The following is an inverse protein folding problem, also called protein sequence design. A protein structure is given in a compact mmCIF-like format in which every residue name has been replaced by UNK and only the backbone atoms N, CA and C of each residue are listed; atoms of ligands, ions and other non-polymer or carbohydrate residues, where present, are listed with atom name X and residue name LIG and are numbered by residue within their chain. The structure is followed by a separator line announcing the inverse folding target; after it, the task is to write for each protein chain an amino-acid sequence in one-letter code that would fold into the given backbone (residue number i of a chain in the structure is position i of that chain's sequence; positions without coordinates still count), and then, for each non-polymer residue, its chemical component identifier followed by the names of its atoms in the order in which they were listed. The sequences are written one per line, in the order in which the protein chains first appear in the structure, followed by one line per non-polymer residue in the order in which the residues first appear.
data_IF_747968039116
#
_entry.id   IF_747968039116
#
_cell.length_a   1.000
_cell.length_b   1.000
_cell.length_c   1.000
_cell.angle_alpha   90.00
_cell.angle_beta   90.00
_cell.angle_gamma   90.00
#
_symmetry.space_group_name_H-M   'P 1'
#
loop_
_entity.id
_entity.type
_entity.pdbx_description
1 polymer ?
#
# COMPACT_ATOMS: atom_id res chain seq x y z
N UNK A 1 5.62 13.13 -11.62
CA UNK A 1 4.91 11.47 -11.51
C UNK A 1 5.10 10.41 -12.31
N UNK A 2 6.59 10.00 -12.93
CA UNK A 2 6.77 8.78 -13.63
C UNK A 2 6.76 7.98 -13.29
N UNK A 3 5.91 7.44 -12.35
CA UNK A 3 5.70 6.02 -12.21
C UNK A 3 4.89 5.30 -13.60
N UNK A 4 5.00 3.96 -13.52
CA UNK A 4 4.09 3.08 -14.54
C UNK A 4 3.03 3.50 -13.63
N UNK A 5 1.73 3.49 -14.73
CA UNK A 5 0.59 3.43 -14.08
C UNK A 5 -0.46 2.28 -14.15
N UNK A 6 -1.10 1.78 -13.08
CA UNK A 6 -1.68 0.96 -12.65
C UNK A 6 -2.62 0.37 -13.82
N UNK A 7 -1.96 -0.97 -14.33
CA UNK A 7 -3.22 -1.11 -15.23
C UNK A 7 -4.34 -2.23 -14.46
N UNK A 8 -4.98 -2.23 -14.78
CA UNK A 8 -6.43 -2.76 -13.99
C UNK A 8 -6.31 -4.43 -14.94
N UNK A 9 -6.73 -5.47 -14.14
CA UNK A 9 -7.13 -6.11 -14.67
C UNK A 9 -9.00 -6.44 -14.87
N UNK A 10 -9.56 -7.57 -15.45
CA UNK A 10 -10.84 -7.44 -15.75
C UNK A 10 -12.19 -7.18 -14.45
N UNK A 11 -11.85 -8.02 -13.45
CA UNK A 11 -12.42 -7.94 -12.54
C UNK A 11 -11.88 -5.92 -11.89
N UNK A 12 -10.96 -5.63 -11.76
CA UNK A 12 -10.37 -4.26 -11.18
C UNK A 12 -11.14 -3.62 -12.33
N UNK A 13 -11.00 -3.72 -13.53
CA UNK A 13 -12.19 -2.93 -14.68
C UNK A 13 -13.19 -2.76 -14.14
N UNK A 14 -14.15 -3.48 -14.20
CA UNK A 14 -15.38 -4.12 -13.66
C UNK A 14 -15.63 -3.36 -12.72
N UNK A 15 -14.98 -3.09 -11.38
CA UNK A 15 -14.99 -2.68 -10.02
C UNK A 15 -15.01 -1.19 -10.44
N UNK A 16 -13.77 -0.82 -10.87
CA UNK A 16 -14.23 0.62 -11.10
C UNK A 16 -14.76 1.07 -11.90
N UNK A 17 -15.45 0.18 -12.70
CA UNK A 17 -17.00 1.18 -13.97
C UNK A 17 -18.15 1.55 -12.88
N UNK A 18 -18.04 0.71 -11.80
CA UNK A 18 -19.30 0.78 -10.91
C UNK A 18 -19.16 1.75 -10.37
N UNK A 19 -17.61 1.87 -9.83
CA UNK A 19 -17.53 3.34 -9.30
C UNK A 19 -17.76 4.59 -9.82
N UNK A 20 -17.57 4.54 -11.09
CA UNK A 20 -17.25 5.93 -11.72
C UNK A 20 -18.90 6.49 -11.87
N UNK A 21 -19.61 5.56 -11.77
CA UNK A 21 -21.29 5.98 -11.09
C UNK A 21 -21.76 6.94 -10.39
N UNK A 22 -20.57 6.58 -9.35
CA UNK A 22 -20.34 7.33 -7.98
C UNK A 22 -19.65 8.69 -7.87
N UNK A 23 -18.96 9.21 -9.17
CA UNK A 23 -18.56 10.08 -9.47
C UNK A 23 -19.02 11.22 -9.78
N UNK A 24 -19.16 12.71 -8.86
CA UNK A 24 -19.95 13.62 -9.48
C UNK A 24 -19.86 14.55 -10.68
N UNK A 25 -18.50 14.30 -11.22
CA UNK A 25 -18.48 14.51 -12.46
C UNK A 25 -19.33 13.34 -13.92
N UNK A 26 -19.68 11.76 -13.41
CA UNK A 26 -20.18 11.44 -14.39
C UNK A 26 -21.85 11.64 -14.48
N UNK A 27 -22.17 12.01 -16.27
CA UNK A 27 -23.26 12.01 -16.45
C UNK A 27 -23.61 11.50 -17.81
N UNK A 28 -24.74 10.47 -18.03
CA UNK A 28 -24.75 9.29 -18.58
C UNK A 28 -23.87 8.69 -19.53
N UNK A 29 -22.64 8.54 -19.21
CA UNK A 29 -21.82 8.15 -19.81
C UNK A 29 -20.37 9.32 -20.01
N UNK A 30 -20.47 10.40 -20.19
CA UNK A 30 -20.01 11.48 -19.99
C UNK A 30 -19.11 12.27 -18.83
N UNK A 31 -18.11 12.75 -19.17
CA UNK A 31 -17.36 13.80 -18.32
C UNK A 31 -17.65 15.27 -17.97
N UNK A 32 -18.59 15.57 -16.90
CA UNK A 32 -18.92 17.00 -17.71
C UNK A 32 -17.67 17.92 -16.96
N UNK A 33 -16.63 17.55 -16.46
CA UNK A 33 -15.14 18.24 -16.24
C UNK A 33 -14.38 18.10 -17.16
N UNK A 34 -14.41 17.24 -18.40
CA UNK A 34 -14.02 17.39 -19.97
C UNK A 34 -14.69 17.58 -21.20
N UNK A 35 -15.70 17.61 -20.70
CA UNK A 35 -17.00 18.49 -21.45
C UNK A 35 -16.56 20.17 -22.29
N UNK A 36 -16.07 20.21 -23.28
CA UNK A 36 -15.51 21.59 -23.50
C UNK A 36 -16.69 21.91 -24.85
N UNK A 37 -17.66 21.73 -24.09
CA UNK A 37 -19.47 22.43 -25.16
C UNK A 37 -19.85 21.38 -26.04
N UNK A 38 -18.74 19.95 -26.36
CA UNK A 38 -19.39 18.87 -26.82
C UNK A 38 -18.93 17.65 -25.62
N UNK A 39 -20.04 16.67 -25.94
CA UNK A 39 -19.89 15.32 -24.65
C UNK A 39 -19.11 14.56 -24.77
N UNK A 40 -17.62 14.41 -23.31
CA UNK A 40 -16.49 14.08 -23.82
C UNK A 40 -16.84 12.84 -22.87
N UNK A 41 -17.02 11.48 -23.53
CA UNK A 41 -16.85 10.19 -22.78
C UNK A 41 -16.18 9.80 -21.27
N UNK A 42 -16.37 9.50 -20.59
CA UNK A 42 -15.31 9.58 -18.77
C UNK A 42 -14.36 7.88 -19.48
N UNK A 43 -13.27 9.04 -19.51
CA UNK A 43 -11.96 8.26 -19.81
C UNK A 43 -11.62 7.31 -18.82
N UNK A 44 -12.34 6.99 -17.98
CA UNK A 44 -12.07 6.06 -16.96
C UNK A 44 -13.34 4.68 -17.27
N UNK A 45 -14.18 5.37 -17.44
CA UNK A 45 -15.46 4.22 -17.75
C UNK A 45 -14.77 3.58 -19.03
N UNK A 46 -14.01 3.63 -19.78
CA UNK A 46 -13.23 2.92 -20.69
C UNK A 46 -12.26 2.56 -21.41
N UNK A 47 -11.22 3.07 -20.24
CA UNK A 47 -9.96 2.53 -19.72
C UNK A 47 -9.33 1.79 -18.48
N UNK A 48 -8.78 0.54 -19.18
CA UNK A 48 -8.24 -0.24 -18.17
C UNK A 48 -6.82 0.29 -17.51
N UNK A 49 -6.92 1.39 -17.80
CA UNK A 49 -5.28 2.10 -16.97
C UNK A 49 -5.57 3.21 -16.01
N UNK A 50 -5.28 3.26 -14.82
CA UNK A 50 -5.79 4.61 -13.64
C UNK A 50 -5.53 5.48 -14.29
N UNK A 51 -6.21 6.46 -15.57
CA UNK A 51 -6.08 7.66 -15.72
C UNK A 51 -6.64 8.99 -15.52
N UNK A 52 -8.06 8.81 -14.86
CA UNK A 52 -8.33 9.87 -13.83
C UNK A 52 -7.89 10.39 -12.60
N UNK A 53 -7.58 11.36 -12.55
CA UNK A 53 -6.44 12.17 -11.30
C UNK A 53 -7.99 12.23 -10.46
N UNK A 54 -9.02 12.96 -11.02
CA UNK A 54 -9.88 12.78 -9.70
C UNK A 54 -10.46 11.92 -9.38
N UNK A 55 -10.39 10.58 -10.56
CA UNK A 55 -11.09 9.15 -9.71
C UNK A 55 -10.12 8.68 -9.07
N UNK A 56 -8.96 8.57 -8.87
CA UNK A 56 -7.50 8.34 -8.07
C UNK A 56 -7.93 9.14 -6.28
N UNK A 57 -8.23 10.32 -6.74
CA UNK A 57 -7.92 10.90 -5.56
C UNK A 57 -9.50 11.24 -4.82
N UNK A 58 -10.24 11.00 -5.49
CA UNK A 58 -12.01 11.45 -4.69
C UNK A 58 -12.87 10.34 -4.95
N UNK A 59 -12.97 9.30 -5.81
CA UNK A 59 -13.97 8.26 -6.71
C UNK A 59 -13.20 6.99 -6.34
N UNK A 60 -11.97 6.38 -6.22
CA UNK A 60 -11.35 5.38 -5.90
C UNK A 60 -11.30 5.14 -4.69
N UNK A 61 -11.27 6.01 -3.34
CA UNK A 61 -11.59 5.54 -1.75
C UNK A 61 -12.61 5.34 -1.47
N UNK A 62 -13.40 5.00 -2.12
CA UNK A 62 -14.91 4.60 -2.09
C UNK A 62 -14.52 3.18 -1.48
N UNK A 63 -13.93 2.57 -2.43
CA UNK A 63 -13.72 1.38 -2.15
C UNK A 63 -12.06 0.81 -2.09
N UNK A 64 -12.06 0.83 -0.84
CA UNK A 64 -10.45 0.69 -0.27
C UNK A 64 -9.76 -0.87 -0.44
N UNK A 65 -10.41 -1.53 -0.79
CA UNK A 65 -10.46 -2.50 -1.08
C UNK A 65 -9.69 -2.76 -2.65
N UNK A 66 -10.55 -2.29 -3.74
CA UNK A 66 -9.64 -1.89 -5.11
C UNK A 66 -8.43 -1.22 -4.85
N UNK A 67 -8.93 -0.04 -4.28
CA UNK A 67 -7.65 1.33 -4.26
C UNK A 67 -6.02 0.47 -3.60
N UNK A 68 -6.54 -0.03 -2.46
CA UNK A 68 -5.22 -0.69 -1.80
C UNK A 68 -4.35 -1.98 -2.98
N UNK A 69 -5.72 -2.31 -3.84
CA UNK A 69 -5.35 -3.71 -5.19
C UNK A 69 -4.67 -2.86 -6.13
N UNK A 70 -4.73 -1.58 -6.66
CA UNK A 70 -4.22 -1.13 -7.54
C UNK A 70 -2.85 -0.07 -7.08
N UNK A 71 -3.16 0.79 -6.02
CA UNK A 71 -1.93 1.52 -5.72
C UNK A 71 -0.72 1.03 -4.86
N UNK A 72 -1.07 -0.02 -3.91
CA UNK A 72 -0.01 -0.77 -2.90
C UNK A 72 0.48 -2.28 -3.26
N UNK A 73 -0.37 -2.78 -4.43
CA UNK A 73 0.17 -4.40 -4.31
C UNK A 73 1.85 -4.58 -4.69
N UNK A 74 2.10 -3.35 -5.46
CA UNK A 74 3.91 -3.63 -6.16
C UNK A 74 4.23 -3.15 -4.40
N UNK A 75 4.23 -2.57 -3.37
CA UNK A 75 4.53 -2.13 -2.02
C UNK A 75 4.11 -3.11 -0.84
N UNK A 76 3.49 -4.23 -1.46
CA UNK A 76 3.26 -5.77 -0.16
C UNK A 76 4.67 -6.45 -0.56
N UNK A 77 5.00 -6.69 0.75
CA UNK A 77 6.34 -7.61 0.77
C UNK A 77 5.59 -8.79 1.57
N UNK A 78 6.17 -9.71 1.85
CA UNK A 78 5.82 -11.00 2.45
C UNK A 78 6.76 -10.87 3.48
N UNK A 79 5.64 -11.09 4.70
CA UNK A 79 6.65 -11.39 6.28
C UNK A 79 7.73 -12.19 6.27
N UNK A 80 9.04 -12.28 6.80
CA UNK A 80 9.59 -13.40 6.77
C UNK A 80 9.66 -14.18 7.78
N UNK A 81 8.62 -13.73 8.96
CA UNK A 81 8.10 -14.81 10.38
C UNK A 81 6.91 -15.83 9.76
N UNK A 82 6.11 -15.15 8.84
CA UNK A 82 4.43 -15.51 8.93
C UNK A 82 4.19 -15.83 7.74
N UNK A 83 5.35 -15.49 6.77
CA UNK A 83 4.67 -15.29 5.18
C UNK A 83 3.47 -14.51 4.55
N UNK A 84 2.85 -14.04 6.03
CA UNK A 84 1.82 -13.22 5.25
C UNK A 84 2.34 -11.88 4.19
N UNK A 85 1.58 -11.39 3.74
CA UNK A 85 1.21 -10.48 2.86
C UNK A 85 1.09 -9.02 3.59
N UNK A 86 2.05 -8.05 3.60
CA UNK A 86 2.05 -6.95 4.31
C UNK A 86 2.40 -5.55 3.77
N UNK A 87 1.58 -4.42 4.07
CA UNK A 87 2.13 -3.21 3.44
C UNK A 87 3.36 -2.04 4.42
N UNK A 88 4.72 -2.05 4.17
CA UNK A 88 5.88 -2.04 4.79
C UNK A 88 5.78 -0.63 4.80
N UNK A 89 5.96 0.34 5.97
CA UNK A 89 6.27 1.46 6.00
C UNK A 89 7.32 2.05 5.42
N UNK A 90 8.30 1.30 5.00
CA UNK A 90 9.80 1.74 4.58
C UNK A 90 9.93 0.68 3.66
N UNK A 91 11.23 0.88 3.22
CA UNK A 91 12.01 -0.43 1.93
C UNK A 91 12.59 -1.43 3.07
N UNK A 92 12.94 -1.10 4.34
CA UNK A 92 13.47 -1.85 5.27
C UNK A 92 12.70 -2.72 5.67
N UNK A 93 11.17 -2.30 5.79
CA UNK A 93 10.22 -3.18 6.66
C UNK A 93 10.35 -4.77 6.01
N UNK A 94 10.55 -5.59 7.42
CA UNK A 94 10.71 -6.90 6.91
C UNK A 94 9.55 -8.38 7.59
N UNK A 95 8.41 -7.50 8.70
CA UNK A 95 7.85 -8.00 8.94
C UNK A 95 6.21 -7.66 9.27
N UNK A 96 5.42 -8.17 9.31
CA UNK A 96 4.23 -7.57 9.53
C UNK A 96 4.26 -6.66 10.93
N UNK A 97 2.55 -6.03 10.91
CA UNK A 97 2.70 -5.58 12.04
C UNK A 97 2.82 -6.10 13.22
N UNK A 98 2.17 -7.14 13.26
CA UNK A 98 1.81 -8.30 14.06
C UNK A 98 3.54 -9.13 14.76
N UNK A 99 3.91 -9.77 13.61
CA UNK A 99 5.39 -10.20 13.67
C UNK A 99 6.34 -9.37 14.11
N UNK A 100 6.22 -7.94 13.65
CA UNK A 100 7.40 -6.74 13.85
C UNK A 100 7.36 -6.60 15.75
N UNK A 101 6.34 -6.77 16.22
CA UNK A 101 5.54 -6.56 17.63
C UNK A 101 6.46 -7.28 18.39
N UNK A 102 6.51 -8.81 18.35
CA UNK A 102 7.34 -10.07 18.95
C UNK A 102 8.47 -9.67 18.43
N UNK A 103 9.23 -9.59 17.20
CA UNK A 103 10.39 -9.67 16.98
C UNK A 103 11.17 -8.45 17.74
N UNK A 104 10.80 -7.61 17.73
CA UNK A 104 11.00 -6.37 18.43
C UNK A 104 11.76 -6.83 19.92
N UNK A 105 10.68 -7.77 20.18
CA UNK A 105 10.56 -7.96 22.27
C UNK A 105 11.74 -9.13 21.95
N UNK A 106 12.00 -10.28 21.17
CA UNK A 106 12.84 -11.53 21.02
C UNK A 106 14.71 -10.80 20.93
N UNK A 107 14.58 -10.05 19.87
CA UNK A 107 15.54 -9.10 19.50
C UNK A 107 16.10 -8.35 20.91
N UNK A 108 15.15 -7.30 21.98
CA UNK A 108 15.71 -6.71 23.00
C UNK A 108 16.41 -7.41 23.94
N UNK A 109 15.79 -8.99 23.86
CA UNK A 109 16.09 -10.06 25.16
C UNK A 109 17.33 -10.39 24.64
N UNK A 110 17.59 -10.88 23.59
CA UNK A 110 18.97 -11.35 23.09
C UNK A 110 19.93 -10.36 23.26
N UNK A 111 19.60 -9.29 22.73
CA UNK A 111 21.10 -8.32 23.33
C UNK A 111 21.25 -8.28 24.52
N UNK A 112 20.32 -7.90 25.45
CA UNK A 112 20.17 -8.08 26.51
C UNK A 112 21.27 -9.11 27.60
N UNK A 113 20.73 -10.28 27.13
CA UNK A 113 21.49 -12.08 26.98
C UNK A 113 23.24 -11.50 26.76
N UNK A 114 23.27 -10.93 25.41
CA UNK A 114 24.40 -11.22 25.10
C UNK A 114 25.31 -9.92 26.02
N UNK A 115 25.03 -8.49 25.89
CA UNK A 115 25.43 -8.11 27.06
C UNK A 115 25.90 -8.54 28.54
N UNK A 116 25.21 -9.41 29.29
CA UNK A 116 25.47 -9.89 30.72
C UNK A 116 26.12 -10.81 30.12
N UNK A 117 26.57 -11.73 28.63
CA UNK A 117 27.62 -12.60 28.95
C UNK A 117 28.88 -11.78 28.72
N UNK A 118 28.97 -10.92 28.50
CA UNK A 118 29.93 -10.17 27.51
C UNK A 118 30.61 -9.37 29.38
N UNK A 119 29.89 -8.71 29.93
CA UNK A 119 30.17 -8.61 31.22
C UNK A 119 30.47 -9.88 32.27
N UNK A 120 29.93 -10.59 32.06
CA UNK A 120 30.57 -12.02 32.91
C UNK A 120 31.90 -13.01 32.56
N UNK A 121 31.84 -12.35 30.88
CA UNK A 121 33.26 -13.02 30.48
C UNK A 121 34.43 -11.89 30.17
N UNK A 122 33.92 -10.77 31.20
CA UNK A 122 35.24 -10.03 31.39
C UNK A 122 36.11 -10.35 32.53
N UNK A 123 35.15 -10.37 33.69
CA UNK A 123 35.56 -10.60 34.97
C UNK A 123 35.26 -9.55 35.60
N UNK A 124 35.39 -9.64 37.15
CA UNK A 124 35.25 -8.58 38.24
C UNK A 124 36.58 -7.81 38.30
N UNK A 125 37.20 -7.18 37.32
CA UNK A 125 38.53 -6.26 37.40
C UNK A 125 37.98 -5.54 38.35
N UNK A 126 38.53 -5.79 39.59
CA UNK A 126 38.70 -4.34 40.59
C UNK A 126 39.34 -3.22 40.12
N UNK A 127 39.05 -1.90 40.24
CA UNK A 127 39.27 -0.84 39.70
C UNK A 127 40.92 -0.69 40.95
N UNK A 128 42.28 -0.52 40.65
CA UNK A 128 43.30 -0.06 41.38
C UNK A 128 42.97 0.54 42.54
#
# INVERSE_FOLDING_TARGET
MNGKRPYMDYQQYRAARRLVHECCNYDNGNCILLDNGEPCVCVQSISYSLICRWFITAVLPLDGKLEAALLHRADRKRCTECGGYFLPKSNRGKYCPDCAGRMKRIHATQRKRKQRNKCHALGYSRPP
#
